data_IF_456254736367
#
_entry.id   IF_456254736367
#
_cell.length_a   1.000
_cell.length_b   1.000
_cell.length_c   1.000
_cell.angle_alpha   90.00
_cell.angle_beta   90.00
_cell.angle_gamma   90.00
#
_symmetry.space_group_name_H-M   'P 1'
#
loop_
_entity.id
_entity.type
_entity.pdbx_description
1 polymer ?
#
# COMPACT_ATOMS: atom_id res chain seq x y z
N UNK A 1 47.08 47.77 65.20
CA UNK A 1 48.14 47.12 65.32
C UNK A 1 47.81 46.05 66.64
N UNK A 2 46.86 44.72 66.32
CA UNK A 2 46.51 44.09 67.65
C UNK A 2 45.91 43.18 66.84
N UNK A 3 46.84 41.39 66.44
CA UNK A 3 46.35 40.40 66.77
C UNK A 3 45.23 39.81 67.02
N UNK A 4 44.99 38.69 66.27
CA UNK A 4 44.38 37.91 66.51
C UNK A 4 44.19 37.30 67.36
N UNK A 5 43.01 36.42 67.95
CA UNK A 5 42.75 35.31 68.79
C UNK A 5 42.43 34.41 67.62
N UNK A 6 43.08 32.82 67.92
CA UNK A 6 41.93 31.71 67.81
C UNK A 6 41.15 30.75 68.70
N UNK A 7 40.63 29.77 67.69
CA UNK A 7 39.85 29.03 68.64
C UNK A 7 39.15 28.02 67.44
N UNK A 8 40.33 26.93 67.46
CA UNK A 8 39.63 25.85 68.00
C UNK A 8 37.92 24.82 67.66
N UNK A 9 37.88 23.90 66.78
CA UNK A 9 38.07 22.26 67.23
C UNK A 9 37.15 22.05 67.21
N UNK A 10 36.97 20.67 66.49
CA UNK A 10 35.46 20.01 66.22
C UNK A 10 35.67 18.98 64.85
N UNK A 11 36.26 18.11 65.58
CA UNK A 11 36.01 16.58 64.29
C UNK A 11 34.22 16.24 64.99
N UNK A 12 34.45 15.59 63.89
CA UNK A 12 32.62 13.96 63.91
C UNK A 12 32.63 14.11 62.46
N UNK A 13 33.33 13.60 61.10
CA UNK A 13 32.71 13.13 60.23
C UNK A 13 32.43 11.84 60.27
N UNK A 14 31.38 11.54 60.90
CA UNK A 14 31.03 10.05 60.89
C UNK A 14 30.65 8.98 59.19
N UNK A 15 31.10 8.61 58.67
CA UNK A 15 31.10 7.68 57.42
C UNK A 15 30.23 7.14 57.39
N UNK A 16 28.65 7.16 57.46
CA UNK A 16 27.31 6.30 57.25
C UNK A 16 27.68 5.44 55.73
N UNK A 17 27.64 4.07 55.80
CA UNK A 17 27.94 3.31 54.25
C UNK A 17 26.01 3.59 53.91
N UNK A 18 25.86 3.97 52.79
CA UNK A 18 25.07 4.25 52.09
C UNK A 18 24.80 3.24 50.81
N UNK A 19 23.88 2.39 51.18
CA UNK A 19 23.85 1.20 50.37
C UNK A 19 23.40 1.67 48.71
N UNK A 20 24.12 0.75 47.98
CA UNK A 20 24.27 0.72 46.70
C UNK A 20 22.65 0.42 46.09
N UNK A 21 22.25 1.34 45.66
CA UNK A 21 20.86 0.80 44.77
C UNK A 21 21.65 -0.01 43.54
N UNK A 22 20.40 -1.12 43.56
CA UNK A 22 20.76 -2.14 42.21
C UNK A 22 20.14 -1.28 41.29
N UNK A 23 20.90 -1.53 39.97
CA UNK A 23 20.75 -0.28 38.61
C UNK A 23 18.65 -1.42 38.55
N UNK A 24 18.00 -0.11 38.60
CA UNK A 24 16.66 -0.57 37.85
C UNK A 24 17.17 -1.18 36.37
N UNK A 25 16.21 -2.52 36.06
CA UNK A 25 15.95 -3.01 35.42
C UNK A 25 15.11 -2.61 33.78
N UNK A 26 15.68 -2.00 32.88
CA UNK A 26 14.76 -1.47 31.72
C UNK A 26 13.87 -3.01 31.18
N UNK A 27 12.45 -2.81 31.34
CA UNK A 27 11.88 -3.66 30.46
C UNK A 27 12.39 -4.18 29.35
N UNK A 28 13.46 -5.17 29.33
CA UNK A 28 13.91 -5.97 27.81
C UNK A 28 12.81 -5.98 26.70
N UNK A 29 12.38 -5.58 25.45
CA UNK A 29 11.43 -5.26 24.63
C UNK A 29 11.84 -6.92 24.68
N UNK A 30 10.50 -7.65 24.52
CA UNK A 30 10.90 -9.16 24.12
C UNK A 30 10.72 -9.19 22.75
N UNK A 31 11.90 -9.42 22.03
CA UNK A 31 12.41 -9.60 21.04
C UNK A 31 12.11 -11.28 20.89
N UNK A 32 10.83 -11.30 20.21
CA UNK A 32 10.38 -12.64 19.65
C UNK A 32 12.03 -13.47 19.44
N UNK A 33 12.08 -14.19 20.12
CA UNK A 33 13.72 -15.16 20.01
C UNK A 33 13.40 -15.70 18.69
N UNK A 34 14.34 -15.84 17.97
CA UNK A 34 14.90 -16.41 16.73
C UNK A 34 14.28 -18.03 17.09
N UNK A 35 14.29 -18.72 17.83
CA UNK A 35 14.27 -19.78 18.38
C UNK A 35 12.27 -20.68 18.28
N UNK A 36 11.43 -19.14 18.20
CA UNK A 36 10.24 -19.86 18.37
C UNK A 36 9.94 -19.95 16.37
N UNK A 37 10.73 -19.18 15.88
CA UNK A 37 11.22 -19.10 14.36
C UNK A 37 11.94 -20.36 13.51
N UNK A 38 12.62 -21.12 14.72
CA UNK A 38 13.39 -21.81 14.72
C UNK A 38 12.35 -23.63 14.67
N UNK A 39 11.32 -23.43 15.45
CA UNK A 39 10.56 -24.86 15.69
C UNK A 39 9.32 -24.90 14.53
N UNK A 40 9.20 -23.68 13.69
CA UNK A 40 8.31 -23.88 12.26
C UNK A 40 8.87 -24.37 11.09
N UNK A 41 10.60 -24.17 11.38
CA UNK A 41 11.43 -24.31 10.29
C UNK A 41 11.48 -26.60 10.36
N UNK A 42 11.55 -26.91 11.21
CA UNK A 42 11.99 -27.91 11.61
C UNK A 42 10.87 -29.46 11.06
N UNK A 43 9.72 -29.26 11.02
CA UNK A 43 8.75 -29.74 10.90
C UNK A 43 8.56 -29.88 8.93
N UNK A 44 9.39 -29.33 8.36
CA UNK A 44 9.04 -29.53 6.64
C UNK A 44 10.75 -30.48 6.60
N UNK A 45 10.27 -31.85 7.16
CA UNK A 45 10.63 -32.92 6.35
C UNK A 45 11.27 -33.07 4.99
N UNK A 46 12.87 -33.54 4.52
CA UNK A 46 13.34 -33.83 3.58
C UNK A 46 12.51 -34.40 2.81
N UNK A 47 11.88 -33.81 2.09
CA UNK A 47 11.28 -34.53 0.86
C UNK A 47 12.65 -34.44 -0.06
N UNK A 48 12.65 -36.09 -0.51
CA UNK A 48 13.56 -36.38 -1.70
C UNK A 48 13.09 -36.47 -3.07
N UNK A 49 14.99 -35.76 -3.58
CA UNK A 49 14.40 -34.84 -4.86
C UNK A 49 14.68 -36.24 -6.25
N UNK A 50 14.18 -37.28 -5.56
CA UNK A 50 14.77 -38.40 -6.61
C UNK A 50 13.40 -38.88 -7.51
N UNK A 51 12.18 -37.86 -7.64
CA UNK A 51 11.45 -38.27 -8.56
C UNK A 51 11.13 -37.91 -10.29
N UNK A 52 11.83 -36.56 -9.93
CA UNK A 52 12.13 -35.86 -11.44
C UNK A 52 12.97 -36.88 -12.64
N UNK A 53 13.24 -37.78 -12.75
CA UNK A 53 13.43 -38.30 -14.04
C UNK A 53 12.95 -39.52 -14.62
N UNK A 54 12.12 -39.95 -14.90
CA UNK A 54 10.92 -40.51 -15.24
C UNK A 54 9.69 -40.11 -16.45
N UNK A 55 9.96 -38.88 -16.52
CA UNK A 55 8.53 -38.70 -17.88
C UNK A 55 9.16 -38.40 -18.73
N UNK A 56 10.69 -38.28 -19.46
CA UNK A 56 10.88 -38.29 -20.11
C UNK A 56 11.25 -39.01 -21.67
N UNK A 57 10.15 -40.21 -21.22
CA UNK A 57 10.70 -41.49 -22.33
C UNK A 57 9.35 -41.34 -22.55
N UNK A 58 8.15 -41.23 -22.38
CA UNK A 58 6.71 -41.61 -22.87
C UNK A 58 6.03 -40.47 -23.74
N UNK A 59 6.40 -39.14 -24.15
CA UNK A 59 5.99 -38.06 -24.74
C UNK A 59 6.50 -38.10 -26.18
N UNK A 60 7.71 -39.23 -26.61
CA UNK A 60 8.22 -39.26 -27.94
C UNK A 60 7.29 -39.78 -28.93
N UNK A 61 6.76 -41.13 -27.98
CA UNK A 61 5.85 -41.85 -29.00
C UNK A 61 4.23 -41.75 -29.34
N UNK A 62 4.38 -40.45 -28.76
CA UNK A 62 2.03 -40.25 -29.07
C UNK A 62 2.48 -39.25 -30.24
N UNK A 63 3.55 -38.24 -31.04
CA UNK A 63 3.76 -37.73 -32.00
C UNK A 63 3.38 -38.31 -33.34
N UNK A 64 3.48 -39.86 -33.83
CA UNK A 64 3.47 -40.70 -34.70
C UNK A 64 2.50 -41.37 -35.46
N UNK A 65 1.12 -40.87 -34.83
CA UNK A 65 -0.47 -41.32 -35.27
C UNK A 65 -1.37 -40.59 -35.31
N UNK A 66 -0.61 -39.12 -35.94
CA UNK A 66 -1.70 -38.05 -36.82
C UNK A 66 -1.25 -37.14 -37.94
N UNK A 67 -0.51 -38.54 -38.96
CA UNK A 67 -0.78 -37.68 -40.27
C UNK A 67 -1.33 -38.72 -41.77
N UNK A 68 -2.61 -38.88 -41.62
CA UNK A 68 -3.53 -39.49 -42.40
C UNK A 68 -5.42 -38.96 -42.40
N UNK A 69 -5.27 -37.76 -42.79
CA UNK A 69 -6.38 -37.48 -42.86
C UNK A 69 -6.86 -36.37 -43.85
N UNK A 70 -7.09 -36.00 -44.96
CA UNK A 70 -8.16 -34.72 -44.93
C UNK A 70 -7.55 -33.41 -45.54
N UNK A 71 -7.45 -33.38 -47.08
CA UNK A 71 -7.44 -32.48 -47.61
C UNK A 71 -9.19 -32.06 -48.05
N UNK A 72 -8.65 -30.78 -48.29
CA UNK A 72 -9.72 -29.83 -48.84
C UNK A 72 -11.78 -29.61 -48.56
N UNK A 73 -12.04 -28.28 -47.74
CA UNK A 73 -13.16 -27.48 -48.29
C UNK A 73 -12.65 -26.19 -47.94
N UNK A 74 -13.29 -25.59 -48.74
CA UNK A 74 -13.78 -24.35 -49.03
C UNK A 74 -13.90 -23.00 -47.92
N UNK A 75 -13.26 -21.83 -47.69
CA UNK A 75 -13.49 -20.64 -47.52
C UNK A 75 -14.95 -20.04 -46.94
N UNK A 76 -15.22 -20.02 -45.74
CA UNK A 76 -16.14 -19.31 -44.99
C UNK A 76 -15.72 -18.17 -43.80
N UNK A 77 -15.48 -17.13 -43.89
CA UNK A 77 -14.58 -16.26 -42.71
C UNK A 77 -15.41 -16.93 -41.43
N UNK A 78 -15.48 -17.53 -40.92
CA UNK A 78 -15.38 -18.14 -39.46
C UNK A 78 -13.88 -17.49 -38.46
N UNK A 79 -14.47 -16.75 -37.97
CA UNK A 79 -13.23 -15.91 -36.52
C UNK A 79 -13.12 -17.27 -35.45
N UNK A 80 -12.02 -17.59 -35.62
CA UNK A 80 -11.46 -18.52 -34.71
C UNK A 80 -10.71 -17.64 -34.31
N UNK A 81 -11.50 -17.83 -32.94
CA UNK A 81 -11.17 -17.85 -31.25
C UNK A 81 -10.01 -18.63 -30.94
N UNK A 82 -8.81 -18.33 -30.49
CA UNK A 82 -7.74 -19.22 -30.62
C UNK A 82 -8.44 -20.55 -29.50
N UNK A 83 -8.71 -22.06 -29.36
CA UNK A 83 -8.99 -22.59 -28.47
C UNK A 83 -7.93 -22.38 -26.88
N UNK A 84 -8.77 -21.52 -26.35
CA UNK A 84 -8.50 -22.14 -24.65
C UNK A 84 -8.50 -23.37 -24.22
N UNK A 85 -7.55 -23.78 -24.42
CA UNK A 85 -7.26 -25.69 -24.03
C UNK A 85 -8.81 -25.84 -23.15
N UNK A 86 -9.05 -27.18 -22.91
CA UNK A 86 -10.45 -27.80 -22.36
C UNK A 86 -10.79 -27.31 -21.04
N UNK A 87 -11.07 -26.32 -20.53
CA UNK A 87 -10.51 -25.52 -19.62
C UNK A 87 -12.73 -26.64 -19.40
N UNK A 88 -12.15 -27.04 -17.64
CA UNK A 88 -13.65 -27.93 -17.19
C UNK A 88 -14.67 -26.54 -17.44
N UNK A 89 -15.92 -27.01 -17.68
CA UNK A 89 -17.04 -25.87 -17.59
C UNK A 89 -17.27 -25.24 -16.05
N UNK A 90 -16.69 -25.21 -15.15
CA UNK A 90 -16.59 -24.57 -13.85
C UNK A 90 -15.77 -23.77 -14.39
N UNK A 91 -14.38 -23.05 -15.21
CA UNK A 91 -14.00 -22.05 -14.85
C UNK A 91 -14.86 -21.19 -15.91
N UNK A 92 -15.81 -20.87 -16.92
CA UNK A 92 -16.43 -20.37 -18.00
C UNK A 92 -17.06 -19.58 -17.01
N UNK A 93 -17.99 -19.80 -16.42
CA UNK A 93 -18.73 -18.86 -15.55
C UNK A 93 -18.02 -17.82 -15.02
N UNK A 94 -16.60 -18.06 -14.26
CA UNK A 94 -15.94 -17.35 -13.25
C UNK A 94 -15.46 -15.96 -14.81
N UNK A 95 -15.39 -16.14 -15.58
CA UNK A 95 -14.74 -15.66 -17.01
C UNK A 95 -16.13 -14.72 -17.19
N UNK A 96 -17.31 -15.65 -17.50
CA UNK A 96 -18.14 -14.66 -18.07
C UNK A 96 -18.95 -13.53 -16.64
N UNK A 97 -18.78 -13.55 -15.58
CA UNK A 97 -19.56 -12.95 -14.33
C UNK A 97 -18.39 -12.06 -14.22
N UNK A 98 -16.88 -11.65 -14.65
CA UNK A 98 -15.73 -10.67 -14.53
C UNK A 98 -15.75 -10.03 -15.88
N UNK A 99 -16.49 -10.44 -16.69
CA UNK A 99 -16.21 -10.07 -18.05
C UNK A 99 -16.91 -8.39 -17.95
N UNK A 100 -17.61 -7.75 -17.59
CA UNK A 100 -18.52 -6.86 -17.67
C UNK A 100 -17.33 -5.57 -16.77
N UNK A 101 -16.89 -6.24 -15.91
CA UNK A 101 -15.62 -5.67 -15.14
C UNK A 101 -14.54 -4.77 -16.05
N UNK A 102 -14.44 -5.58 -16.91
CA UNK A 102 -12.81 -5.75 -16.95
C UNK A 102 -12.89 -4.33 -17.66
N UNK A 103 -13.61 -4.26 -18.93
CA UNK A 103 -13.80 -3.16 -19.84
C UNK A 103 -14.47 -2.60 -19.87
N UNK A 104 -14.79 -1.41 -19.39
CA UNK A 104 -15.30 -0.14 -19.57
C UNK A 104 -15.59 0.88 -20.45
N UNK A 105 -16.56 1.05 -21.68
CA UNK A 105 -16.44 1.87 -22.89
C UNK A 105 -16.60 3.55 -21.71
N UNK A 106 -15.85 4.18 -22.05
CA UNK A 106 -16.00 5.75 -21.22
C UNK A 106 -15.87 6.83 -22.37
N UNK A 107 -16.60 7.87 -22.41
CA UNK A 107 -16.77 8.69 -23.38
C UNK A 107 -16.43 10.30 -22.70
N UNK A 108 -15.32 10.89 -23.22
CA UNK A 108 -15.02 12.54 -23.30
C UNK A 108 -16.01 13.39 -23.38
N UNK A 109 -16.74 14.00 -22.10
CA UNK A 109 -17.71 15.53 -22.08
C UNK A 109 -16.98 16.42 -23.25
N UNK A 110 -17.67 15.96 -24.06
CA UNK A 110 -17.37 17.79 -24.82
C UNK A 110 -17.81 19.09 -23.93
N UNK A 111 -16.47 19.22 -23.37
CA UNK A 111 -16.41 20.60 -22.67
C UNK A 111 -16.80 21.97 -23.86
N UNK A 112 -18.11 21.90 -23.82
CA UNK A 112 -18.30 23.27 -24.38
C UNK A 112 -17.50 24.53 -24.10
N UNK A 113 -16.33 24.20 -24.61
CA UNK A 113 -15.62 25.04 -24.54
C UNK A 113 -16.06 26.36 -24.90
N UNK A 114 -16.65 27.50 -23.69
CA UNK A 114 -17.08 28.62 -24.02
C UNK A 114 -15.96 29.14 -24.51
N UNK A 115 -15.95 29.61 -26.19
CA UNK A 115 -15.14 30.14 -27.22
C UNK A 115 -14.61 31.59 -26.48
N UNK A 116 -13.76 31.49 -25.28
CA UNK A 116 -13.66 32.63 -24.74
C UNK A 116 -13.17 33.75 -25.58
N UNK A 117 -13.84 34.56 -26.36
CA UNK A 117 -13.16 35.57 -27.02
C UNK A 117 -11.73 36.09 -26.87
N UNK A 118 -10.46 35.57 -27.19
CA UNK A 118 -9.36 36.72 -27.08
C UNK A 118 -8.35 36.35 -26.01
N UNK A 119 -8.20 34.88 -26.03
CA UNK A 119 -6.90 34.50 -25.13
C UNK A 119 -5.76 34.26 -25.91
N UNK A 120 -4.81 35.57 -26.57
CA UNK A 120 -4.02 35.50 -27.20
C UNK A 120 -2.90 34.42 -26.74
N UNK A 121 -2.58 33.57 -27.62
CA UNK A 121 -1.20 32.80 -26.76
C UNK A 121 0.07 32.88 -27.11
N UNK A 122 -0.34 33.56 -25.83
CA UNK A 122 1.57 34.08 -25.79
C UNK A 122 2.54 32.27 -25.76
N UNK A 123 3.52 32.21 -26.95
CA UNK A 123 4.20 30.84 -26.99
C UNK A 123 5.57 31.12 -25.75
N UNK A 124 5.48 30.86 -24.37
CA UNK A 124 6.08 31.35 -23.66
C UNK A 124 7.46 30.46 -23.52
N UNK A 125 8.50 30.51 -23.99
CA UNK A 125 9.23 29.08 -24.25
C UNK A 125 10.21 29.42 -23.17
N UNK A 126 10.01 28.49 -22.21
CA UNK A 126 10.42 28.60 -20.88
C UNK A 126 11.82 28.28 -21.31
N UNK A 127 12.75 28.38 -20.36
CA UNK A 127 13.92 28.06 -20.40
C UNK A 127 14.68 26.59 -20.78
N UNK A 128 15.97 26.60 -21.27
CA UNK A 128 16.37 24.92 -21.88
C UNK A 128 17.50 25.06 -20.99
N UNK A 129 16.87 24.16 -19.94
CA UNK A 129 17.87 23.57 -19.15
C UNK A 129 19.28 22.64 -19.95
N UNK A 130 19.97 23.11 -19.86
CA UNK A 130 20.94 22.75 -20.31
C UNK A 130 21.65 21.22 -19.44
N UNK A 131 20.87 20.35 -19.69
CA UNK A 131 21.72 19.10 -19.40
C UNK A 131 22.68 18.57 -20.25
N UNK A 132 23.89 19.01 -19.88
CA UNK A 132 25.12 18.67 -20.83
C UNK A 132 26.49 17.82 -19.60
N UNK A 133 25.87 17.48 -18.83
CA UNK A 133 27.00 17.48 -17.51
C UNK A 133 26.17 15.66 -17.18
N UNK A 134 25.79 14.72 -17.44
CA UNK A 134 25.42 13.68 -16.94
C UNK A 134 25.89 12.70 -17.94
N UNK A 135 25.99 12.63 -19.00
CA UNK A 135 26.88 11.75 -19.90
C UNK A 135 28.31 10.71 -19.93
N UNK A 136 28.60 11.32 -18.80
CA UNK A 136 30.63 11.14 -18.80
C UNK A 136 30.59 10.05 -17.94
N UNK A 137 29.83 9.69 -16.99
CA UNK A 137 29.84 8.13 -15.96
C UNK A 137 29.39 6.89 -15.82
N UNK A 138 29.01 6.75 -17.34
CA UNK A 138 28.73 5.21 -17.19
C UNK A 138 29.44 4.27 -18.49
N UNK A 139 30.80 4.52 -18.08
CA UNK A 139 31.36 3.35 -18.76
C UNK A 139 32.37 2.55 -17.69
N UNK A 140 31.83 1.85 -16.58
CA UNK A 140 32.90 0.52 -16.10
C UNK A 140 32.31 -0.40 -15.50
N UNK A 141 31.29 -1.36 -15.80
CA UNK A 141 30.50 -2.38 -15.03
C UNK A 141 30.03 -3.48 -15.78
N UNK A 142 31.24 -4.82 -16.54
CA UNK A 142 30.70 -5.42 -16.79
C UNK A 142 30.55 -6.58 -15.59
N UNK A 143 28.90 -6.62 -15.72
CA UNK A 143 28.46 -8.06 -14.79
C UNK A 143 27.86 -8.94 -16.25
N UNK A 144 28.55 -9.84 -16.56
CA UNK A 144 28.08 -11.24 -16.58
C UNK A 144 26.40 -11.77 -16.25
N UNK A 145 25.67 -11.90 -16.65
CA UNK A 145 24.60 -12.68 -16.11
C UNK A 145 23.62 -13.01 -17.30
N UNK A 146 23.14 -14.36 -17.41
CA UNK A 146 22.56 -15.07 -18.38
C UNK A 146 21.28 -14.92 -19.05
N UNK A 147 21.53 -15.60 -20.06
CA UNK A 147 20.55 -16.06 -21.34
C UNK A 147 18.96 -15.40 -20.99
N UNK A 148 18.81 -14.02 -20.88
CA UNK A 148 17.66 -13.31 -21.68
C UNK A 148 17.30 -13.05 -23.22
N UNK A 149 16.14 -13.91 -23.68
CA UNK A 149 15.43 -13.65 -24.93
C UNK A 149 15.89 -12.09 -25.30
N UNK A 150 16.63 -11.30 -25.66
CA UNK A 150 17.04 -10.11 -26.61
C UNK A 150 15.55 -9.89 -27.19
N UNK A 151 14.65 -9.39 -26.86
CA UNK A 151 13.84 -8.58 -28.17
C UNK A 151 14.63 -6.87 -28.06
N UNK A 152 15.14 -7.34 -29.66
CA UNK A 152 15.82 -5.76 -30.39
C UNK A 152 15.11 -5.55 -30.54
N UNK A 153 14.43 -4.27 -29.73
CA UNK A 153 13.64 -3.29 -30.11
C UNK A 153 14.27 -1.76 -30.65
N UNK A 154 14.91 -2.33 -31.66
CA UNK A 154 15.89 -1.46 -32.78
C UNK A 154 14.83 0.10 -32.44
N UNK A 155 15.67 0.89 -31.60
CA UNK A 155 15.48 2.01 -30.70
C UNK A 155 16.27 3.01 -31.29
N UNK A 156 15.77 3.47 -33.18
CA UNK A 156 16.29 4.32 -34.24
C UNK A 156 14.96 5.20 -34.92
N UNK A 157 14.18 4.65 -34.16
CA UNK A 157 12.61 5.20 -34.88
C UNK A 157 12.62 6.87 -33.86
N UNK A 158 12.83 7.77 -34.79
CA UNK A 158 12.62 9.72 -34.44
C UNK A 158 10.86 9.33 -33.81
N UNK A 159 11.25 9.43 -31.81
CA UNK A 159 10.32 9.04 -31.07
C UNK A 159 9.06 10.23 -31.90
N UNK A 160 8.16 9.97 -32.83
CA UNK A 160 6.80 10.73 -33.00
C UNK A 160 6.36 10.73 -31.64
N UNK A 161 6.39 12.29 -31.42
CA UNK A 161 5.61 12.69 -30.15
C UNK A 161 3.57 11.80 -30.73
N UNK A 162 3.55 11.20 -29.74
CA UNK A 162 2.41 10.64 -29.93
C UNK A 162 1.46 11.30 -29.91
N UNK A 163 0.40 11.98 -31.09
CA UNK A 163 -0.89 12.95 -30.67
C UNK A 163 -2.20 11.96 -30.34
N UNK A 164 -2.83 12.58 -29.22
CA UNK A 164 -4.16 11.91 -29.10
C UNK A 164 -5.05 11.82 -30.25
N UNK A 165 -5.60 10.53 -30.95
CA UNK A 165 -6.97 11.17 -31.78
C UNK A 165 -8.09 12.25 -30.97
N UNK A 166 -8.74 12.63 -32.02
CA UNK A 166 -9.62 13.15 -31.58
C UNK A 166 -10.86 12.75 -31.27
N UNK A 167 -10.76 11.11 -30.89
CA UNK A 167 -12.17 10.28 -30.37
C UNK A 167 -12.18 10.43 -28.95
N UNK A 168 -13.85 10.32 -28.86
CA UNK A 168 -14.47 10.54 -27.83
C UNK A 168 -14.45 9.38 -26.77
N UNK A 169 -14.32 8.64 -27.67
CA UNK A 169 -14.33 6.81 -27.40
C UNK A 169 -13.15 6.55 -26.88
N UNK A 170 -12.95 5.81 -25.35
CA UNK A 170 -11.76 4.95 -25.15
C UNK A 170 -12.07 4.06 -23.91
N UNK A 171 -11.27 3.71 -23.08
CA UNK A 171 -11.85 2.46 -22.34
C UNK A 171 -11.31 2.90 -20.93
N UNK A 172 -11.71 1.99 -20.02
CA UNK A 172 -11.33 1.91 -18.58
C UNK A 172 -11.18 0.33 -18.25
N UNK A 173 -9.89 0.00 -18.21
CA UNK A 173 -9.48 -1.77 -18.02
C UNK A 173 -9.34 -1.71 -17.01
N UNK A 174 -10.11 -2.27 -15.34
CA UNK A 174 -9.77 -2.59 -14.69
C UNK A 174 -8.78 -3.86 -14.20
N UNK A 175 -8.05 -4.42 -13.98
CA UNK A 175 -6.92 -5.23 -13.26
C UNK A 175 -6.75 -5.63 -12.60
N UNK A 176 -7.63 -4.92 -11.40
CA UNK A 176 -8.20 -5.66 -10.19
C UNK A 176 -9.37 -6.79 -10.16
N UNK A 177 -9.93 -7.02 -11.28
CA UNK A 177 -10.82 -8.06 -11.90
C UNK A 177 -10.69 -8.94 -12.18
N UNK A 178 -9.29 -9.11 -12.72
CA UNK A 178 -8.64 -10.07 -12.97
C UNK A 178 -7.89 -10.53 -11.79
N UNK A 179 -7.44 -9.86 -10.85
CA UNK A 179 -6.78 -10.48 -9.36
C UNK A 179 -8.34 -11.06 -8.92
N UNK A 180 -9.20 -10.72 -9.05
CA UNK A 180 -10.75 -10.85 -8.40
C UNK A 180 -11.12 -12.15 -9.01
N UNK A 181 -10.72 -13.09 -10.13
CA UNK A 181 -11.30 -14.02 -11.17
C UNK A 181 -9.93 -14.75 -10.44
N UNK A 182 -9.00 -14.08 -10.39
CA UNK A 182 -7.87 -15.28 -10.02
C UNK A 182 -8.24 -16.06 -8.42
N UNK A 183 -8.16 -14.92 -7.54
CA UNK A 183 -9.03 -15.33 -6.67
C UNK A 183 -10.05 -16.57 -6.41
N UNK A 184 -10.94 -16.34 -7.16
CA UNK A 184 -12.47 -16.86 -7.30
C UNK A 184 -11.74 -18.68 -7.97
N UNK A 185 -10.42 -18.76 -8.82
CA UNK A 185 -10.53 -19.56 -9.39
C UNK A 185 -9.58 -20.42 -8.72
N UNK A 186 -8.73 -19.98 -7.78
CA UNK A 186 -8.20 -20.81 -6.38
C UNK A 186 -8.81 -20.76 -5.15
N UNK A 187 -10.47 -20.25 -5.14
CA UNK A 187 -10.99 -20.97 -4.68
C UNK A 187 -11.85 -21.90 -4.61
N UNK A 188 -11.88 -22.29 -6.19
CA UNK A 188 -12.50 -23.39 -6.77
C UNK A 188 -11.81 -24.57 -6.37
N UNK A 189 -10.73 -24.09 -7.03
CA UNK A 189 -9.20 -25.54 -6.55
C UNK A 189 -9.62 -25.56 -5.63
N UNK A 190 -9.46 -25.02 -4.28
CA UNK A 190 -8.99 -25.28 -3.10
C UNK A 190 -10.59 -26.15 -2.55
N UNK A 191 -11.42 -25.67 -2.87
CA UNK A 191 -12.89 -25.98 -2.23
C UNK A 191 -12.62 -27.77 -2.80
N UNK A 192 -12.63 -28.24 -4.03
CA UNK A 192 -11.94 -29.68 -4.92
C UNK A 192 -11.41 -30.19 -4.46
N UNK A 193 -10.06 -29.44 -4.07
CA UNK A 193 -9.14 -30.83 -3.15
C UNK A 193 -9.74 -30.82 -1.83
N UNK A 194 -10.30 -30.16 -0.59
CA UNK A 194 -11.25 -30.49 0.43
C UNK A 194 -12.16 -31.17 0.13
N UNK A 195 -13.24 -31.41 -1.40
CA UNK A 195 -14.08 -32.40 -1.53
C UNK A 195 -13.32 -33.85 -1.72
N UNK A 196 -12.12 -33.77 -2.66
CA UNK A 196 -11.37 -34.81 -2.98
C UNK A 196 -10.64 -35.63 -1.42
N UNK A 197 -10.37 -34.71 -0.80
CA UNK A 197 -9.81 -35.24 0.43
C UNK A 197 -11.00 -35.45 1.46
N UNK A 198 -12.09 -35.18 1.29
CA UNK A 198 -13.35 -35.74 2.24
C UNK A 198 -13.42 -37.24 1.37
N UNK A 199 -13.71 -37.03 0.48
CA UNK A 199 -13.97 -38.98 -0.64
C UNK A 199 -12.91 -39.71 -0.49
N UNK A 200 -11.63 -39.41 -0.02
CA UNK A 200 -10.22 -40.07 -0.37
C UNK A 200 -10.99 -41.84 1.08
N UNK A 201 -10.75 -42.60 0.30
CA UNK A 201 -10.11 -43.93 1.00
C UNK A 201 -9.05 -43.81 1.56
N UNK A 202 -9.10 -44.64 3.18
CA UNK A 202 -7.72 -44.74 3.36
C UNK A 202 -6.78 -45.23 2.85
N UNK A 203 -7.08 -45.56 1.38
CA UNK A 203 -5.68 -46.05 0.92
C UNK A 203 -5.30 -45.51 -0.44
N UNK A 204 -5.88 -44.37 -0.73
CA UNK A 204 -5.72 -43.28 -1.78
C UNK A 204 -4.60 -42.27 -1.46
N UNK A 205 -3.65 -42.09 -1.86
CA UNK A 205 -2.39 -41.09 -1.32
C UNK A 205 -3.40 -39.39 -1.56
N UNK A 206 -2.88 -38.55 -0.89
CA UNK A 206 -3.45 -37.49 -0.24
C UNK A 206 -3.62 -36.51 -2.06
N UNK A 207 -4.30 -35.52 -2.60
CA UNK A 207 -3.91 -34.39 -3.87
C UNK A 207 -2.32 -34.07 -3.06
N UNK A 208 -1.55 -34.37 -4.32
CA UNK A 208 -0.27 -33.77 -3.68
C UNK A 208 -0.09 -32.08 -4.07
N UNK A 209 -0.63 -31.49 -4.52
CA UNK A 209 -0.83 -29.68 -4.96
C UNK A 209 -2.02 -28.74 -3.97
N UNK A 210 -2.68 -29.63 -3.36
CA UNK A 210 -3.58 -28.73 -2.38
C UNK A 210 -2.71 -27.86 -1.67
N UNK A 211 -1.72 -28.27 -0.91
CA UNK A 211 -0.86 -27.18 -0.27
C UNK A 211 -0.46 -26.05 -1.21
N UNK A 212 0.18 -26.26 -2.25
CA UNK A 212 0.67 -25.25 -3.13
C UNK A 212 -0.78 -24.14 -3.81
N UNK A 213 -1.92 -24.71 -3.94
CA UNK A 213 -3.15 -24.02 -3.72
C UNK A 213 -3.50 -22.89 -3.33
N UNK A 214 -3.08 -23.61 -1.85
CA UNK A 214 -3.39 -22.82 -0.53
C UNK A 214 -2.18 -21.64 -0.22
N UNK A 215 -1.54 -22.00 -0.49
CA UNK A 215 -0.29 -20.60 -0.76
C UNK A 215 -0.36 -19.51 -1.64
N UNK A 216 -0.44 -20.00 -2.87
CA UNK A 216 -0.94 -19.55 -4.05
C UNK A 216 -2.63 -18.45 -3.70
N UNK A 217 -3.18 -19.03 -2.94
CA UNK A 217 -4.49 -18.35 -2.12
C UNK A 217 -4.25 -17.46 -1.33
N UNK A 218 -3.47 -17.85 -1.17
CA UNK A 218 -2.86 -16.66 0.59
C UNK A 218 -2.32 -15.52 0.13
N UNK A 219 -1.42 -15.91 -0.99
CA UNK A 219 -0.40 -14.90 -1.27
C UNK A 219 -1.28 -13.63 -2.35
N UNK A 220 -2.44 -14.56 -3.21
CA UNK A 220 -3.52 -13.62 -3.86
C UNK A 220 -4.38 -12.93 -2.77
N UNK A 221 -4.94 -13.35 -2.01
CA UNK A 221 -5.57 -12.83 -0.96
C UNK A 221 -4.71 -11.37 -0.09
N UNK A 222 -3.38 -11.48 0.02
CA UNK A 222 -2.29 -10.44 0.16
C UNK A 222 -1.94 -9.21 -1.00
N UNK A 223 -2.11 -9.78 -2.04
CA UNK A 223 -2.05 -8.88 -3.14
C UNK A 223 -3.32 -8.14 -3.74
N UNK A 224 -4.01 -9.22 -3.23
CA UNK A 224 -5.53 -8.29 -3.55
C UNK A 224 -5.71 -6.64 -2.49
N UNK A 225 -5.38 -7.13 -1.00
CA UNK A 225 -5.42 -6.04 -0.08
C UNK A 225 -4.06 -5.25 -0.12
N UNK A 226 -3.21 -5.20 -0.93
CA UNK A 226 -2.10 -4.56 -1.52
C UNK A 226 -2.92 -3.25 -2.94
N UNK A 227 -3.51 -4.24 -3.82
CA UNK A 227 -4.30 -3.45 -4.49
C UNK A 227 -5.41 -2.42 -4.23
N UNK A 228 -6.45 -2.84 -2.64
CA UNK A 228 -7.23 -2.41 -2.33
C UNK A 228 -6.43 -0.52 -1.93
N UNK A 229 -5.60 -0.89 -0.98
CA UNK A 229 -4.68 0.01 -0.80
C UNK A 229 -4.42 0.97 -1.51
N UNK A 230 -3.69 0.36 -2.94
CA UNK A 230 -3.41 1.34 -3.75
C UNK A 230 -4.91 2.08 -4.41
N UNK A 231 -6.15 2.08 -4.39
CA UNK A 231 -7.04 2.50 -4.85
C UNK A 231 -7.11 3.97 -4.41
N UNK A 232 -6.69 4.04 -3.24
CA UNK A 232 -6.65 5.23 -2.52
C UNK A 232 -5.60 6.31 -2.77
N UNK A 233 -4.90 5.98 -4.06
CA UNK A 233 -3.80 6.66 -4.53
C UNK A 233 -4.77 7.50 -5.53
N UNK A 234 -4.58 9.02 -6.03
CA UNK A 234 -4.93 9.72 -6.85
C UNK A 234 -4.58 9.01 -8.13
N UNK A 235 -3.51 8.47 -8.27
CA UNK A 235 -3.13 7.38 -9.68
C UNK A 235 -3.40 5.87 -8.85
N UNK A 236 -4.74 5.19 -9.25
CA UNK A 236 -4.51 3.81 -9.22
C UNK A 236 -4.01 2.91 -10.52
N UNK A 237 -2.30 2.31 -9.86
CA UNK A 237 -1.89 1.62 -10.72
C UNK A 237 -2.44 0.64 -11.49
N UNK A 238 -3.82 -0.02 -11.07
CA UNK A 238 -4.69 -1.33 -11.17
C UNK A 238 -5.25 -0.92 -12.47
N UNK A 239 -5.32 0.93 -12.26
CA UNK A 239 -6.73 1.15 -13.58
C UNK A 239 -6.23 1.78 -14.58
N UNK A 240 -6.09 1.19 -15.77
CA UNK A 240 -5.56 1.59 -17.07
C UNK A 240 -6.45 2.22 -17.61
N UNK A 241 -6.76 4.20 -17.86
CA UNK A 241 -7.64 4.20 -18.70
C UNK A 241 -7.67 5.17 -19.20
N UNK A 242 -8.16 5.66 -20.35
CA UNK A 242 -8.27 6.57 -21.87
C UNK A 242 -7.92 7.46 -21.30
N UNK A 243 -8.41 7.86 -19.70
CA UNK A 243 -8.21 9.69 -19.75
C UNK A 243 -6.80 10.15 -19.67
N UNK A 244 -5.34 8.97 -19.37
CA UNK A 244 -4.13 9.38 -19.61
C UNK A 244 -3.63 9.36 -21.08
N UNK A 245 -2.84 9.63 -21.40
CA UNK A 245 -1.79 10.05 -22.74
C UNK A 245 -1.73 8.42 -22.92
N UNK A 246 -0.86 7.95 -21.76
CA UNK A 246 0.38 6.89 -22.13
C UNK A 246 -0.66 5.61 -22.25
N UNK A 247 -1.85 5.60 -21.07
CA UNK A 247 -2.39 4.33 -21.34
C UNK A 247 -3.48 4.43 -22.19
N UNK A 248 -3.79 5.75 -23.00
CA UNK A 248 -5.16 5.61 -24.45
C UNK A 248 -4.17 5.17 -25.48
N UNK A 249 -2.70 5.55 -25.73
CA UNK A 249 -2.07 5.02 -26.60
C UNK A 249 -1.87 3.68 -26.55
N UNK A 250 -1.41 2.68 -25.31
CA UNK A 250 -1.06 1.35 -25.04
C UNK A 250 -2.76 0.77 -25.14
N UNK A 251 -3.69 1.07 -24.44
CA UNK A 251 -5.23 0.77 -25.20
C UNK A 251 -5.63 1.11 -26.71
N UNK A 252 -5.68 1.73 -27.84
CA UNK A 252 -5.71 1.90 -28.24
C UNK A 252 -4.89 1.10 -29.36
N UNK A 253 -3.40 0.62 -29.19
CA UNK A 253 -2.64 -0.10 -29.85
C UNK A 253 -2.91 -1.36 -30.03
N UNK A 254 -3.47 -1.66 -28.37
CA UNK A 254 -4.39 -3.44 -28.01
C UNK A 254 -5.57 -3.33 -29.18
N UNK A 255 -6.42 -2.06 -28.94
CA UNK A 255 -7.82 -2.24 -29.29
C UNK A 255 -8.35 -1.59 -30.56
N UNK A 256 -7.26 -1.07 -31.70
CA UNK A 256 -7.66 -0.59 -32.52
C UNK A 256 -8.41 -1.45 -33.70
N UNK A 257 -8.14 -3.17 -33.42
CA UNK A 257 -8.50 -3.92 -34.13
C UNK A 257 -10.27 -4.77 -33.83
N UNK A 258 -11.04 -3.67 -32.25
CA UNK A 258 -11.94 -3.87 -32.11
C UNK A 258 -13.00 -2.88 -32.63
N UNK A 259 -13.79 -3.48 -32.97
CA UNK A 259 -15.07 -2.90 -34.01
C UNK A 259 -16.52 -2.36 -33.13
N UNK A 260 -16.37 -1.31 -33.00
CA UNK A 260 -16.99 -0.46 -32.06
C UNK A 260 -18.65 -1.14 -31.64
N UNK A 261 -18.99 -2.48 -32.58
CA UNK A 261 -20.89 -2.69 -32.26
C UNK A 261 -21.30 -3.27 -30.93
N UNK A 262 -19.89 -3.90 -30.40
CA UNK A 262 -20.20 -4.98 -29.57
C UNK A 262 -20.39 -4.43 -27.96
N UNK A 263 -20.21 -3.14 -27.67
CA UNK A 263 -20.03 -2.75 -26.86
C UNK A 263 -21.04 -1.72 -26.15
N UNK A 264 -21.23 -1.90 -24.77
CA UNK A 264 -22.40 -0.79 -23.80
C UNK A 264 -22.23 0.46 -24.28
N UNK A 265 -23.12 1.43 -24.20
CA UNK A 265 -23.46 2.98 -24.37
C UNK A 265 -22.29 3.67 -23.33
N UNK A 266 -21.08 4.32 -23.90
CA UNK A 266 -20.21 4.91 -22.58
C UNK A 266 -20.43 5.30 -21.52
N UNK A 267 -19.65 5.28 -20.59
CA UNK A 267 -19.87 6.30 -19.22
C UNK A 267 -19.51 8.08 -19.75
N UNK A 268 -20.29 8.86 -19.71
CA UNK A 268 -19.64 10.13 -19.51
C UNK A 268 -19.04 10.15 -18.66
N UNK A 269 -17.55 11.01 -18.40
CA UNK A 269 -16.20 11.13 -17.65
C UNK A 269 -16.69 12.83 -17.42
N UNK A 270 -16.80 13.58 -16.41
CA UNK A 270 -16.37 14.86 -16.13
C UNK A 270 -15.13 15.14 -15.73
N UNK A 271 -14.49 14.27 -15.43
CA UNK A 271 -12.68 14.64 -15.16
C UNK A 271 -12.20 14.91 -16.63
N UNK A 272 -11.37 15.94 -16.20
CA UNK A 272 -10.55 16.48 -17.32
C UNK A 272 -9.14 15.50 -17.55
N UNK A 273 -9.21 15.40 -18.41
CA UNK A 273 -8.50 14.00 -19.45
C UNK A 273 -6.53 14.87 -18.97
N UNK A 274 -5.81 14.38 -18.77
CA UNK A 274 -4.70 14.31 -18.65
C UNK A 274 -3.74 14.09 -20.00
N UNK A 275 -3.05 15.22 -20.11
CA UNK A 275 -2.27 14.95 -20.89
C UNK A 275 -0.84 15.13 -20.81
N UNK A 276 -0.17 14.85 -19.50
CA UNK A 276 0.98 14.36 -18.47
C UNK A 276 1.23 12.44 -18.81
N UNK A 277 2.62 13.22 -19.50
CA UNK A 277 3.30 11.44 -19.89
C UNK A 277 3.93 11.00 -18.73
N UNK A 278 3.81 11.47 -17.62
CA UNK A 278 3.98 10.80 -15.95
C UNK A 278 4.16 9.32 -15.98
N UNK A 279 5.08 8.58 -15.35
CA UNK A 279 4.92 7.61 -15.37
C UNK A 279 4.20 6.92 -14.41
N UNK A 280 3.51 5.92 -14.92
CA UNK A 280 2.68 4.85 -13.94
C UNK A 280 3.15 4.89 -11.90
N UNK A 281 2.37 5.82 -11.55
CA UNK A 281 2.87 5.53 -10.18
C UNK A 281 3.30 6.62 -9.30
N UNK A 282 3.26 7.87 -10.85
CA UNK A 282 5.02 8.72 -10.46
C UNK A 282 5.92 9.03 -10.57
N UNK A 283 6.44 9.82 -10.04
CA UNK A 283 8.09 10.00 -9.67
C UNK A 283 8.14 9.63 -8.40
N UNK A 284 9.00 8.39 -8.26
CA UNK A 284 9.35 8.14 -6.89
C UNK A 284 9.95 9.41 -5.35
N UNK A 285 9.94 10.09 -6.24
CA UNK A 285 10.48 11.10 -5.08
C UNK A 285 9.53 12.03 -4.91
N UNK A 286 8.37 12.40 -5.46
CA UNK A 286 6.84 13.14 -5.39
C UNK A 286 5.94 12.26 -4.24
N UNK A 287 6.07 11.12 -4.49
CA UNK A 287 5.11 10.31 -3.95
C UNK A 287 5.85 10.44 -2.43
N UNK A 288 7.08 9.73 -2.41
CA UNK A 288 7.91 9.72 -0.83
C UNK A 288 7.71 10.85 -0.37
N UNK A 289 7.34 11.95 -0.73
CA UNK A 289 7.05 13.47 -0.07
C UNK A 289 5.91 13.59 0.67
N UNK A 290 4.80 13.50 -0.36
CA UNK A 290 3.22 13.76 0.30
C UNK A 290 2.70 12.49 1.45
N UNK A 291 3.09 11.16 1.34
CA UNK A 291 3.20 10.30 2.20
C UNK A 291 4.02 10.45 3.32
N UNK A 292 5.23 10.77 3.81
CA UNK A 292 5.92 11.52 4.31
C UNK A 292 4.91 12.90 5.29
N UNK A 293 4.89 13.89 3.79
CA UNK A 293 4.00 15.05 4.75
C UNK A 293 2.30 14.72 5.42
N UNK A 294 1.95 13.85 4.79
CA UNK A 294 0.99 13.02 5.06
C UNK A 294 0.53 12.55 6.28
N UNK A 295 2.01 11.53 7.21
CA UNK A 295 1.85 11.27 8.49
C UNK A 295 2.53 12.06 9.28
N UNK A 296 3.49 13.25 8.98
CA UNK A 296 4.10 14.63 9.37
C UNK A 296 2.48 15.49 9.96
N UNK A 297 1.37 15.52 8.88
CA UNK A 297 0.35 16.24 9.25
C UNK A 297 -0.51 15.76 10.33
N UNK A 298 -0.67 14.53 10.59
CA UNK A 298 -1.36 13.95 11.50
C UNK A 298 -0.65 13.82 13.21
N UNK A 299 0.74 13.59 12.89
CA UNK A 299 1.24 14.10 14.27
C UNK A 299 1.36 15.08 14.78
N UNK A 300 1.36 15.90 13.98
CA UNK A 300 1.75 17.06 14.01
C UNK A 300 0.57 17.86 14.60
N UNK A 301 -1.17 17.39 13.83
CA UNK A 301 -1.92 17.75 14.54
C UNK A 301 -2.33 17.16 15.82
N UNK A 302 -1.92 15.87 16.41
CA UNK A 302 -2.45 14.87 17.56
C UNK A 302 -1.50 15.81 18.51
N UNK A 303 -0.22 16.37 18.17
CA UNK A 303 0.71 16.81 19.01
C UNK A 303 0.22 18.08 19.74
N UNK A 304 -0.33 19.42 18.28
CA UNK A 304 -0.51 20.06 18.34
C UNK A 304 -2.18 20.39 19.65
N UNK A 305 -3.16 19.45 19.17
CA UNK A 305 -4.47 19.37 20.21
C UNK A 305 -3.59 19.00 21.80
N UNK A 306 -2.44 18.05 21.58
CA UNK A 306 -2.31 17.60 23.00
C UNK A 306 -1.46 18.91 23.89
N UNK A 307 -0.90 20.18 23.48
CA UNK A 307 -0.31 20.95 23.53
C UNK A 307 -1.13 22.04 24.05
N UNK A 308 -2.07 22.13 23.26
CA UNK A 308 -3.53 22.88 23.38
C UNK A 308 -4.37 22.47 24.36
N UNK A 309 -4.39 21.05 24.79
CA UNK A 309 -5.22 20.89 26.07
C UNK A 309 -4.14 20.95 27.31
N UNK A 310 -3.09 21.02 27.32
CA UNK A 310 -2.29 21.36 28.28
C UNK A 310 -2.29 22.55 28.64
N UNK A 311 -2.00 23.62 27.52
CA UNK A 311 -1.73 25.00 27.61
C UNK A 311 -3.25 26.00 28.16
N UNK A 312 -4.10 25.51 28.25
CA UNK A 312 -5.70 25.78 27.79
C UNK A 312 -5.96 25.93 29.62
N UNK A 313 -5.97 24.54 30.18
CA UNK A 313 -6.24 24.77 31.72
C UNK A 313 -5.30 25.47 32.57
N UNK A 314 -3.98 25.83 32.10
CA UNK A 314 -3.21 26.61 32.64
C UNK A 314 -3.46 28.10 32.40
N UNK A 315 -3.37 28.36 31.51
CA UNK A 315 -4.63 29.98 31.07
C UNK A 315 -5.54 30.14 31.44
N UNK A 316 -6.59 29.10 31.59
CA UNK A 316 -7.59 29.20 32.53
C UNK A 316 -7.41 29.55 34.26
N UNK A 317 -6.98 29.06 34.74
CA UNK A 317 -6.49 28.76 36.11
C UNK A 317 -6.02 30.44 36.37
N UNK A 318 -4.92 31.06 35.36
CA UNK A 318 -4.23 32.17 35.64
C UNK A 318 -5.25 33.60 35.42
N UNK A 319 -6.30 33.26 34.68
CA UNK A 319 -7.70 33.97 34.82
C UNK A 319 -8.39 34.59 35.60
N UNK A 320 -9.49 32.87 36.25
CA UNK A 320 -10.29 33.39 37.18
C UNK A 320 -9.71 32.74 38.43
N UNK A 321 -9.10 33.11 39.50
CA UNK A 321 -8.56 32.84 40.69
C UNK A 321 -9.44 32.37 41.71
N UNK A 322 -10.66 31.51 41.11
CA UNK A 322 -11.31 30.39 41.91
C UNK A 322 -11.26 29.53 41.69
N UNK A 323 -11.83 28.73 42.87
CA UNK A 323 -11.29 27.39 43.36
C UNK A 323 -12.59 26.69 42.55
N UNK A 324 -13.65 26.69 42.46
CA UNK A 324 -14.80 26.03 41.59
C UNK A 324 -14.27 26.02 40.21
N UNK A 325 -13.80 27.02 39.38
CA UNK A 325 -13.29 27.24 38.23
C UNK A 325 -12.60 26.09 37.46
N UNK A 326 -11.62 26.27 38.72
CA UNK A 326 -10.20 25.41 38.58
C UNK A 326 -10.75 24.05 38.72
N UNK A 327 -11.58 23.37 39.21
CA UNK A 327 -12.13 21.95 39.04
C UNK A 327 -13.09 21.56 38.63
N UNK A 328 -13.79 22.52 38.13
CA UNK A 328 -14.86 22.26 36.66
C UNK A 328 -13.95 22.19 35.71
N UNK A 329 -13.19 23.19 35.08
CA UNK A 329 -12.75 22.69 34.07
C UNK A 329 -11.35 22.03 34.06
N UNK A 330 -10.58 21.68 34.53
CA UNK A 330 -9.79 20.58 34.67
C UNK A 330 -10.80 19.13 34.17
N UNK A 331 -11.93 19.07 35.27
CA UNK A 331 -12.57 17.89 34.91
C UNK A 331 -13.37 17.51 33.38
N UNK A 332 -13.94 18.90 32.64
CA UNK A 332 -14.40 18.97 31.67
C UNK A 332 -13.31 18.70 30.65
N UNK A 333 -12.35 19.12 30.60
CA UNK A 333 -11.25 19.17 29.89
C UNK A 333 -10.27 17.65 30.09
N UNK A 334 -10.68 16.71 30.91
CA UNK A 334 -10.02 15.47 30.98
C UNK A 334 -11.28 14.81 29.93
N UNK A 335 -12.45 14.68 30.29
CA UNK A 335 -13.34 14.26 30.14
C UNK A 335 -13.62 14.01 28.67
N UNK A 336 -13.15 15.61 28.25
CA UNK A 336 -12.91 15.79 26.32
C UNK A 336 -12.30 15.61 25.65
N UNK A 337 -11.11 15.30 26.64
CA UNK A 337 -9.85 14.43 26.18
C UNK A 337 -9.52 12.80 26.03
N UNK A 338 -10.57 12.50 27.31
CA UNK A 338 -10.57 10.89 27.21
C UNK A 338 -11.92 10.96 25.73
N UNK A 339 -12.47 11.42 25.54
CA UNK A 339 -13.45 11.13 24.56
C UNK A 339 -13.04 11.29 23.17
N UNK A 340 -11.93 11.85 22.86
CA UNK A 340 -11.39 11.95 21.75
C UNK A 340 -10.19 11.13 21.81
N UNK A 341 -9.70 10.67 22.37
CA UNK A 341 -8.75 10.13 22.77
C UNK A 341 -9.61 8.27 22.06
N UNK A 342 -10.44 8.20 22.54
CA UNK A 342 -11.57 6.72 22.51
C UNK A 342 -11.81 6.84 21.47
N UNK A 343 -11.78 8.03 20.08
CA UNK A 343 -12.37 8.14 19.15
C UNK A 343 -11.06 7.98 18.15
N UNK A 344 -9.90 8.53 18.40
CA UNK A 344 -8.81 7.84 17.94
C UNK A 344 -7.88 7.05 17.66
N UNK A 345 -8.11 6.45 18.65
CA UNK A 345 -7.14 4.87 19.32
C UNK A 345 -7.63 3.95 18.86
N UNK A 346 -7.01 2.85 17.91
CA UNK A 346 -7.31 1.62 17.62
C UNK A 346 -7.37 0.72 18.97
N UNK A 347 -6.55 1.15 19.76
CA UNK A 347 -6.27 0.31 21.05
C UNK A 347 -6.54 0.74 22.58
N UNK A 348 -7.53 0.75 23.00
CA UNK A 348 -8.17 0.58 24.16
C UNK A 348 -7.04 0.90 25.40
N UNK A 349 -5.77 0.16 25.45
CA UNK A 349 -4.70 0.37 25.92
C UNK A 349 -4.18 1.57 26.20
N UNK A 350 -3.79 2.26 24.67
CA UNK A 350 -3.42 3.26 24.59
C UNK A 350 -4.15 4.49 25.33
N UNK A 351 -5.31 4.78 24.92
CA UNK A 351 -6.11 5.72 25.68
C UNK A 351 -5.98 5.95 27.26
N UNK A 352 -6.14 4.50 28.04
CA UNK A 352 -5.95 4.15 29.56
C UNK A 352 -5.24 5.08 29.43
N UNK A 353 -3.66 4.69 28.79
CA UNK A 353 -2.30 5.45 29.40
C UNK A 353 -1.86 6.38 29.20
N UNK A 354 -2.63 7.19 28.24
CA UNK A 354 -3.03 8.83 27.90
C UNK A 354 -3.65 9.20 28.79
N UNK A 355 -4.65 8.65 29.32
CA UNK A 355 -5.92 9.66 30.21
C UNK A 355 -5.26 9.45 31.17
N UNK A 356 -4.32 8.39 32.12
CA UNK A 356 -3.87 8.52 33.18
C UNK A 356 -2.51 9.25 33.18
N UNK A 357 -2.14 9.77 32.06
CA UNK A 357 -0.92 10.57 32.24
C UNK A 357 -1.31 12.03 32.65
N UNK A 358 -1.93 12.11 31.32
CA UNK A 358 -2.98 13.72 31.38
C UNK A 358 -3.37 13.91 32.55
N UNK A 359 -4.38 13.15 33.29
CA UNK A 359 -4.71 13.32 34.45
C UNK A 359 -3.61 13.73 35.69
N UNK A 360 -3.18 12.70 35.89
CA UNK A 360 -1.68 12.87 36.45
C UNK A 360 -0.98 14.67 36.56
N UNK A 361 -0.22 14.77 35.46
CA UNK A 361 -0.16 16.38 35.02
C UNK A 361 -1.29 17.46 35.53
N UNK A 362 -2.24 17.38 35.35
CA UNK A 362 -3.40 17.67 36.00
C UNK A 362 -3.71 18.44 37.45
N UNK A 363 -3.38 17.29 37.78
CA UNK A 363 -3.84 17.02 39.50
C UNK A 363 -2.20 18.15 39.89
N UNK A 364 -1.60 17.50 39.25
CA UNK A 364 -0.13 18.40 40.22
C UNK A 364 -0.11 19.82 39.71
N UNK A 365 -0.94 20.19 38.71
CA UNK A 365 -1.02 21.77 38.33
C UNK A 365 -1.68 22.47 39.49
N UNK A 366 -2.83 22.04 39.53
CA UNK A 366 -4.35 21.81 40.61
C UNK A 366 -3.42 22.17 42.06
N UNK A 367 -2.77 20.96 42.42
CA UNK A 367 -2.07 20.86 44.19
C UNK A 367 -0.98 21.68 44.23
N UNK A 368 -0.38 22.61 43.15
CA UNK A 368 0.57 23.49 43.58
C UNK A 368 -0.27 25.14 43.21
N UNK A 369 -1.19 25.07 42.47
CA UNK A 369 -2.41 26.28 42.98
C UNK A 369 -2.92 26.30 44.53
N UNK A 370 -3.38 25.45 45.22
CA UNK A 370 -3.36 25.58 46.00
C UNK A 370 -2.37 25.48 47.18
N UNK A 371 -1.10 25.59 47.06
CA UNK A 371 -0.23 25.51 48.08
C UNK A 371 0.17 26.69 48.37
N UNK A 372 0.07 28.01 47.16
CA UNK A 372 0.59 29.14 46.58
C UNK A 372 -0.38 30.40 47.92
N UNK A 373 -1.86 29.71 47.72
CA UNK A 373 -3.17 30.51 48.38
C UNK A 373 -3.06 30.20 50.02
N UNK A 374 -2.64 29.17 50.50
CA UNK A 374 -2.68 28.85 51.67
C UNK A 374 -1.22 29.63 52.60
N UNK A 375 -0.02 29.87 51.60
CA UNK A 375 0.90 31.00 52.02
C UNK A 375 0.58 32.44 52.33
N UNK A 376 0.12 32.49 51.30
CA UNK A 376 -0.24 34.03 51.36
C UNK A 376 -2.03 34.57 52.65
N UNK A 377 -2.44 34.15 52.87
CA UNK A 377 -3.11 34.42 53.80
C UNK A 377 -2.59 33.81 55.38
N UNK A 378 -1.34 33.96 55.64
CA UNK A 378 -0.79 34.26 56.88
C UNK A 378 -0.04 35.75 57.01
#
# INVERSE_FOLDING_TARGET
MTTFPAAEGGDGVSVRNGASTPPQQVPRRRTLDEEDYASIRHGLGKYDSSASRRTSVEEENASARHSALGKNVHAAGTRSFLPLGTSSGSDRWIVIHHRDGFIKPIRRKKTRLWSRPGSRQTSDKGPAIQTRDLEAKIQQGTVKSGSVTNINISVGDKQEDWRRPNDERTFRINIAELQRMRLRKLQWRLVKHVKNLRDLSPFEEEPTDWETDLENYIKAVQDYDYMVKCKELPRDPFLVTGERKIDDYVIRTIFNELVDDDFPDPETIDQVWEEDNGPIGGTRGLTVRESWFAGFRTRLGMAALGGFFLITPMWLIVLHNTLYTGLVSTTVFVGVFGIILAIYSDSPKDVLSGTAGYAAVLVVFVGLGFTELSNTSI
#
